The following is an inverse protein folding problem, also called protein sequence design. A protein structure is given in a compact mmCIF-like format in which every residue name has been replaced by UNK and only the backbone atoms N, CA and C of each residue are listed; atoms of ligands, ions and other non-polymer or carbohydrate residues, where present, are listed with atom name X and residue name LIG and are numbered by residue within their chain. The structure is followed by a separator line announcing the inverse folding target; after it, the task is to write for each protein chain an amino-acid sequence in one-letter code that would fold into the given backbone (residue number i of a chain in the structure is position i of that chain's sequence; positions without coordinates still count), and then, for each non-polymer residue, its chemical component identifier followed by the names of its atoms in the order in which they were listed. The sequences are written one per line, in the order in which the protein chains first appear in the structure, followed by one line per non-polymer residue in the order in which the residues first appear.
data_IF_227375488904
#
_entry.id   IF_227375488904
#
_cell.length_a   1.000
_cell.length_b   1.000
_cell.length_c   1.000
_cell.angle_alpha   90.00
_cell.angle_beta   90.00
_cell.angle_gamma   90.00
#
_symmetry.space_group_name_H-M   'P 1'
#
loop_
_entity.id
_entity.type
_entity.pdbx_description
1 polymer ?
#
# COMPACT_ATOMS: atom_id res chain seq x y z
N UNK A 1 -30.57 6.62 -33.67
CA UNK A 1 -30.13 5.72 -32.18
C UNK A 1 -28.90 6.26 -32.19
N UNK A 2 -28.84 7.01 -31.36
CA UNK A 2 -27.46 7.65 -30.54
C UNK A 2 -27.44 6.99 -29.55
N UNK A 3 -26.26 6.24 -29.48
CA UNK A 3 -25.95 5.41 -27.90
C UNK A 3 -25.25 6.51 -27.25
N UNK A 4 -25.60 7.64 -26.71
CA UNK A 4 -25.26 8.06 -25.72
C UNK A 4 -24.28 7.73 -24.46
N UNK A 5 -23.09 7.15 -24.11
CA UNK A 5 -22.47 6.41 -23.50
C UNK A 5 -21.69 7.88 -22.76
N UNK A 6 -22.90 8.06 -21.19
CA UNK A 6 -22.28 8.84 -20.33
C UNK A 6 -21.30 8.53 -19.65
N UNK A 7 -20.15 9.37 -19.92
CA UNK A 7 -18.76 9.68 -19.02
C UNK A 7 -19.67 10.16 -17.73
N UNK A 8 -19.82 9.13 -16.65
CA UNK A 8 -20.55 9.62 -15.32
C UNK A 8 -18.96 9.88 -14.56
N UNK A 9 -18.73 11.36 -14.57
CA UNK A 9 -17.84 11.52 -13.72
C UNK A 9 -17.65 11.02 -12.35
N UNK A 10 -17.78 10.52 -11.64
CA UNK A 10 -17.94 10.47 -9.84
C UNK A 10 -16.88 10.87 -9.40
N UNK A 11 -16.84 12.20 -9.03
CA UNK A 11 -16.34 12.72 -8.20
C UNK A 11 -16.05 11.94 -6.74
N UNK A 12 -15.27 11.14 -6.55
CA UNK A 12 -15.15 10.50 -4.81
C UNK A 12 -14.75 11.99 -4.05
N UNK A 13 -15.98 12.24 -3.13
CA UNK A 13 -15.66 13.21 -2.76
C UNK A 13 -15.06 13.27 -1.34
N UNK A 14 -14.07 12.16 -1.43
CA UNK A 14 -13.36 11.81 -0.24
C UNK A 14 -12.28 11.11 -0.23
N UNK A 15 -10.90 11.43 -0.78
CA UNK A 15 -9.84 10.29 -0.79
C UNK A 15 -9.62 9.79 0.93
N UNK A 16 -10.54 8.68 1.30
CA UNK A 16 -10.40 8.30 2.92
C UNK A 16 -9.07 7.54 3.10
N UNK A 17 -8.01 7.59 2.05
CA UNK A 17 -7.02 6.18 2.10
C UNK A 17 -5.66 7.23 1.99
N UNK A 18 -4.97 6.77 2.66
CA UNK A 18 -3.58 7.28 2.57
C UNK A 18 -2.94 6.09 1.93
N UNK A 19 -2.19 6.64 1.02
CA UNK A 19 -1.71 5.77 0.02
C UNK A 19 -0.76 6.13 -1.40
N UNK A 20 -0.23 5.32 -1.79
CA UNK A 20 0.54 6.23 -3.17
C UNK A 20 0.36 5.12 -4.49
N UNK A 21 1.33 5.52 -5.01
CA UNK A 21 1.24 4.01 -6.60
C UNK A 21 1.79 4.79 -7.60
N UNK A 22 1.83 4.54 -9.08
CA UNK A 22 2.63 5.08 -10.10
C UNK A 22 1.94 6.67 -10.41
N UNK A 23 2.37 7.60 -10.78
CA UNK A 23 2.04 9.14 -10.32
C UNK A 23 1.25 9.15 -11.31
N UNK A 24 1.27 8.52 -12.38
CA UNK A 24 -0.10 9.22 -14.16
C UNK A 24 -1.01 8.40 -13.12
N UNK A 25 -2.12 9.18 -13.00
CA UNK A 25 -3.83 8.70 -12.43
C UNK A 25 -3.96 8.35 -10.72
N UNK A 26 -2.66 8.79 -10.04
CA UNK A 26 -2.99 8.26 -8.42
C UNK A 26 -2.85 9.21 -7.34
N UNK A 27 -2.88 10.42 -8.13
CA UNK A 27 -2.84 11.72 -7.29
C UNK A 27 -4.60 12.09 -6.71
N UNK A 28 -5.26 11.65 -7.47
CA UNK A 28 -6.82 11.92 -6.78
C UNK A 28 -7.36 10.49 -6.07
N UNK A 29 -6.80 9.16 -6.14
CA UNK A 29 -7.04 8.86 -5.06
C UNK A 29 -6.39 8.81 -4.07
N UNK A 30 -5.81 9.40 -3.79
CA UNK A 30 -5.05 9.40 -1.86
C UNK A 30 -5.27 10.53 -1.26
N UNK A 31 -4.65 10.59 -0.10
CA UNK A 31 -5.06 11.62 0.79
C UNK A 31 -3.60 12.73 0.55
N UNK A 32 -3.55 13.71 -0.18
CA UNK A 32 -2.38 14.44 -0.13
C UNK A 32 -1.56 14.64 0.74
N UNK A 33 -2.14 15.03 2.14
CA UNK A 33 -1.49 14.67 3.12
C UNK A 33 -0.49 13.12 3.75
N UNK A 34 -0.94 11.97 2.82
CA UNK A 34 -0.14 11.06 2.97
C UNK A 34 1.54 11.16 2.92
N UNK A 35 2.05 10.73 3.99
CA UNK A 35 3.61 11.30 4.03
C UNK A 35 4.55 10.85 2.78
N UNK A 36 5.06 11.25 2.08
CA UNK A 36 5.79 10.81 1.43
C UNK A 36 7.35 10.32 1.44
N UNK A 37 7.73 9.15 0.40
CA UNK A 37 9.20 8.67 0.76
C UNK A 37 10.22 9.31 -0.05
N UNK A 38 10.95 9.06 0.19
CA UNK A 38 12.16 10.01 -0.37
C UNK A 38 13.51 9.15 -0.18
N UNK A 39 14.16 9.07 -2.08
CA UNK A 39 15.33 8.32 -1.57
C UNK A 39 16.34 9.59 -0.95
N UNK A 40 18.00 8.85 -1.36
CA UNK A 40 18.92 9.80 -0.19
C UNK A 40 19.26 10.98 -1.52
N UNK A 41 18.84 11.18 -2.56
CA UNK A 41 19.00 11.85 -3.43
C UNK A 41 17.85 13.21 -3.17
N UNK A 42 16.51 12.97 -2.21
CA UNK A 42 15.92 13.40 -2.32
C UNK A 42 14.60 13.49 -3.39
N UNK A 43 14.54 12.84 -4.39
CA UNK A 43 13.52 12.16 -5.20
C UNK A 43 12.76 11.58 -4.49
N UNK A 44 11.28 11.63 -4.83
CA UNK A 44 9.96 11.32 -4.18
C UNK A 44 9.90 9.71 -4.86
N UNK A 45 10.19 8.81 -3.93
CA UNK A 45 10.10 7.16 -4.23
C UNK A 45 8.66 6.69 -3.92
N UNK A 46 7.69 7.51 -3.38
CA UNK A 46 6.48 6.37 -3.21
C UNK A 46 5.88 7.47 -1.78
N UNK A 47 5.67 6.32 -0.93
CA UNK A 47 5.05 6.48 0.40
C UNK A 47 5.10 6.42 1.74
N UNK A 48 5.28 6.64 2.10
CA UNK A 48 5.27 5.76 4.03
C UNK A 48 4.09 6.38 5.09
N UNK A 49 3.75 5.08 5.50
CA UNK A 49 2.54 5.42 5.99
C UNK A 49 1.84 4.52 7.57
N UNK A 50 1.74 4.95 8.54
CA UNK A 50 2.02 4.86 9.96
C UNK A 50 0.30 4.06 10.28
N UNK A 51 0.48 2.80 10.53
CA UNK A 51 -1.04 2.20 10.35
C UNK A 51 -1.70 2.42 10.98
N UNK A 52 -1.19 2.19 12.16
CA UNK A 52 -1.77 2.90 13.68
C UNK A 52 -2.94 3.86 13.38
N UNK A 53 -2.14 5.14 12.89
CA UNK A 53 -2.64 6.44 12.43
C UNK A 53 -3.88 6.09 11.46
N UNK A 54 -3.30 5.84 10.40
CA UNK A 54 -4.26 5.41 9.05
C UNK A 54 -5.32 5.03 9.42
N UNK A 55 -4.94 3.82 10.12
CA UNK A 55 -6.00 2.58 10.33
C UNK A 55 -6.04 1.69 9.22
N UNK A 56 -5.64 2.15 8.46
CA UNK A 56 -5.35 1.08 6.52
C UNK A 56 -5.10 2.31 5.39
N UNK A 57 -4.12 1.37 4.75
CA UNK A 57 -3.37 1.89 3.84
C UNK A 57 -3.49 1.78 2.53
N UNK A 58 -3.79 1.84 1.56
CA UNK A 58 -3.79 1.47 0.04
C UNK A 58 -2.66 1.72 -0.72
N UNK A 59 -2.30 1.12 -2.20
CA UNK A 59 -1.33 1.17 -3.01
C UNK A 59 -1.83 0.79 -4.44
N UNK A 60 -1.73 2.04 -5.27
CA UNK A 60 -1.83 1.17 -6.20
C UNK A 60 -1.01 0.85 -7.10
N UNK A 61 -0.97 0.06 -8.33
CA UNK A 61 -0.25 -0.58 -9.34
C UNK A 61 -1.38 -0.95 -10.45
N UNK A 62 -1.30 0.06 -11.38
CA UNK A 62 -1.85 -0.74 -12.61
C UNK A 62 -1.17 -1.40 -13.76
N UNK A 63 -1.76 -2.19 -14.45
CA UNK A 63 -1.15 -2.31 -15.99
C UNK A 63 -0.50 -1.28 -16.62
N UNK A 64 0.38 -1.37 -17.08
CA UNK A 64 1.20 -2.93 -17.57
C UNK A 64 2.17 -3.10 -16.65
N UNK A 65 2.09 -2.55 -14.93
CA UNK A 65 3.17 -2.79 -14.18
C UNK A 65 2.87 -3.92 -12.85
N UNK A 66 3.49 -4.22 -12.45
CA UNK A 66 3.70 -5.29 -11.73
C UNK A 66 4.00 -5.11 -9.86
N UNK A 67 2.83 -5.68 -8.97
CA UNK A 67 2.76 -5.67 -8.03
C UNK A 67 4.14 -6.27 -7.44
N UNK A 68 5.20 -6.07 -6.59
CA UNK A 68 6.22 -6.92 -6.13
C UNK A 68 6.62 -6.65 -4.51
N UNK A 69 6.70 -7.72 -3.92
CA UNK A 69 6.28 -9.39 -4.36
C UNK A 69 4.99 -9.28 -5.06
N UNK A 70 4.63 -9.98 -5.84
CA UNK A 70 3.49 -10.25 -6.81
C UNK A 70 2.24 -10.49 -6.03
N UNK A 71 2.20 -11.23 -4.40
CA UNK A 71 0.87 -11.40 -3.24
C UNK A 71 1.32 -10.02 -2.65
N UNK A 72 1.49 -8.53 -3.00
CA UNK A 72 1.81 -7.53 -2.33
C UNK A 72 0.08 -7.30 -1.44
N UNK A 73 -0.50 -7.13 -0.64
CA UNK A 73 -0.14 -7.96 0.51
C UNK A 73 0.26 -9.28 1.45
N UNK A 74 -0.55 -10.36 0.83
CA UNK A 74 -0.21 -11.10 1.01
C UNK A 74 0.74 -11.79 1.49
N UNK A 75 1.78 -10.91 0.99
CA UNK A 75 3.47 -11.26 1.14
C UNK A 75 3.70 -9.59 0.86
N UNK A 76 4.85 -9.77 2.06
CA UNK A 76 5.76 -8.17 1.44
C UNK A 76 7.14 -8.36 1.90
N UNK A 77 7.58 -7.27 1.42
CA UNK A 77 9.29 -7.69 2.04
C UNK A 77 9.52 -6.81 3.27
N UNK A 78 10.12 -7.32 3.95
CA UNK A 78 10.88 -7.01 5.39
C UNK A 78 12.43 -7.20 5.07
N UNK A 79 13.38 -5.88 5.14
CA UNK A 79 14.41 -6.16 4.86
C UNK A 79 14.99 -6.74 3.74
N UNK A 80 14.29 -6.51 2.36
CA UNK A 80 14.69 -7.26 0.95
C UNK A 80 14.22 -8.51 1.16
N UNK A 81 13.60 -9.58 2.47
CA UNK A 81 13.63 -10.77 2.48
C UNK A 81 11.86 -10.40 2.48
N UNK A 82 11.24 -12.08 1.00
CA UNK A 82 9.92 -11.83 0.86
C UNK A 82 9.11 -12.44 2.43
N UNK A 83 8.00 -12.09 3.61
CA UNK A 83 8.02 -13.10 4.41
C UNK A 83 5.98 -12.62 3.79
N UNK A 84 5.35 -13.91 4.77
CA UNK A 84 3.93 -13.68 4.34
C UNK A 84 3.63 -13.25 5.63
N UNK A 85 2.31 -12.27 5.32
CA UNK A 85 1.28 -11.46 6.23
C UNK A 85 1.07 -11.88 7.15
N UNK A 86 0.43 -13.40 7.44
CA UNK A 86 0.37 -13.95 8.68
C UNK A 86 1.21 -14.92 9.10
N UNK A 87 2.43 -14.97 8.89
CA UNK A 87 3.66 -15.05 9.46
C UNK A 87 3.94 -13.79 10.92
N UNK A 88 3.70 -12.76 9.87
CA UNK A 88 3.96 -11.14 10.35
C UNK A 88 2.63 -10.89 11.49
N UNK A 89 1.72 -10.91 11.15
CA UNK A 89 0.60 -10.50 12.05
C UNK A 89 -1.01 -11.32 11.88
N UNK A 90 -1.69 -11.54 12.88
CA UNK A 90 -3.56 -11.69 12.57
C UNK A 90 -3.64 -10.76 12.32
N UNK A 91 -3.09 -9.66 13.08
CA UNK A 91 -4.16 -7.74 13.45
C UNK A 91 -3.93 -7.60 11.54
N UNK A 92 -3.28 -7.96 11.04
CA UNK A 92 -3.14 -7.41 9.12
C UNK A 92 -3.68 -8.03 8.41
N UNK A 93 -4.68 -6.73 7.66
CA UNK A 93 -5.91 -7.79 6.61
C UNK A 93 -5.65 -7.14 5.39
N UNK A 94 -5.31 -7.93 4.57
CA UNK A 94 -5.05 -8.03 3.05
C UNK A 94 -6.18 -7.66 2.50
N UNK A 95 -6.34 -7.07 1.20
CA UNK A 95 -7.48 -6.86 0.02
C UNK A 95 -7.09 -6.62 -1.18
N UNK A 96 -6.87 -7.06 -1.88
CA UNK A 96 -7.02 -7.01 -3.52
C UNK A 96 -7.96 -7.06 -4.46
N UNK A 97 -7.58 -6.08 -5.68
CA UNK A 97 -8.45 -5.34 -6.83
C UNK A 97 -7.55 -5.40 -7.96
N UNK A 98 -8.32 -5.16 -9.25
CA UNK A 98 -7.34 -6.01 -10.22
C UNK A 98 -5.69 -5.01 -10.25
N UNK A 99 -6.09 -3.78 -9.55
CA UNK A 99 -5.10 -2.41 -10.11
C UNK A 99 -4.79 -1.68 -8.35
N UNK A 100 -5.80 -1.93 -7.35
CA UNK A 100 -5.28 -2.00 -6.02
C UNK A 100 -5.33 -3.01 -5.09
N UNK A 101 -4.22 -2.61 -3.69
CA UNK A 101 -4.36 -3.47 -2.43
C UNK A 101 -4.54 -2.56 -1.75
N UNK A 102 -4.99 -3.15 -0.55
CA UNK A 102 -4.97 -2.67 0.89
C UNK A 102 -4.54 -3.31 1.67
N UNK A 103 -4.37 -2.94 2.82
CA UNK A 103 -3.93 -3.15 4.31
C UNK A 103 -4.42 -2.39 5.35
N UNK A 104 -5.22 -3.25 5.98
CA UNK A 104 -6.37 -2.70 7.02
C UNK A 104 -5.69 -3.71 8.80
N UNK A 105 -5.74 -2.17 9.30
CA UNK A 105 -5.31 -2.67 10.94
C UNK A 105 -6.64 -2.94 11.63
N UNK A 106 -7.00 -4.65 12.18
CA UNK A 106 -7.90 -4.62 13.16
C UNK A 106 -7.97 -5.34 14.01
N UNK A 107 -7.89 -4.38 15.49
CA UNK A 107 -7.56 -4.19 16.44
C UNK A 107 -7.97 -5.47 17.60
N UNK A 108 -9.27 -5.86 16.77
CA UNK A 108 -9.73 -7.25 17.58
C UNK A 108 -8.92 -8.23 17.44
N UNK A 109 -8.13 -8.19 16.60
CA UNK A 109 -7.43 -9.50 15.57
C UNK A 109 -6.47 -9.37 16.46
N UNK A 110 -5.53 -8.79 17.43
CA UNK A 110 -3.96 -8.51 18.01
C UNK A 110 -4.39 -9.51 18.92
N UNK A 111 -3.70 -10.77 18.34
CA UNK A 111 -3.02 -12.23 19.09
C UNK A 111 -2.35 -11.84 20.52
N UNK A 112 -2.04 -12.87 21.27
CA UNK A 112 -1.29 -13.13 22.35
C UNK A 112 0.60 -12.99 21.80
N UNK A 113 0.90 -12.11 22.57
CA UNK A 113 2.52 -11.93 22.09
C UNK A 113 2.37 -11.22 20.81
N UNK A 114 1.70 -10.79 20.07
CA UNK A 114 1.86 -9.50 18.85
C UNK A 114 2.20 -8.16 19.72
N UNK A 115 3.61 -7.50 19.25
CA UNK A 115 3.42 -6.37 20.28
C UNK A 115 3.90 -5.00 18.46
N UNK A 116 3.50 -3.58 18.78
CA UNK A 116 3.81 -2.47 18.06
C UNK A 116 5.40 -2.25 17.57
N UNK A 117 5.56 -2.94 16.32
CA UNK A 117 6.81 -2.50 16.04
C UNK A 117 6.82 -1.38 14.88
N UNK A 118 8.14 -0.59 14.77
CA UNK A 118 8.17 0.44 14.42
C UNK A 118 9.72 -0.17 12.69
N UNK A 119 9.85 -0.68 13.50
CA UNK A 119 10.66 -1.03 12.12
C UNK A 119 11.32 -2.65 12.23
N UNK A 120 11.69 -3.48 11.13
CA UNK A 120 11.49 -2.67 9.90
C UNK A 120 10.44 -2.44 9.05
N UNK A 121 10.07 -1.69 8.46
CA UNK A 121 8.97 -1.52 7.42
C UNK A 121 8.60 -2.69 6.81
N UNK A 122 7.04 -2.77 6.73
CA UNK A 122 6.93 -3.60 5.59
C UNK A 122 6.67 -3.02 4.57
N UNK A 123 7.67 -3.64 3.20
CA UNK A 123 7.52 -2.95 2.17
C UNK A 123 6.89 -3.96 0.50
N UNK A 124 5.99 -2.71 -0.06
CA UNK A 124 5.89 -2.75 -0.92
C UNK A 124 5.72 -2.13 -2.50
N UNK A 125 6.21 -2.83 -3.74
CA UNK A 125 6.83 -2.15 -4.92
C UNK A 125 6.32 -2.15 -6.02
N UNK A 126 5.80 -1.31 -6.68
CA UNK A 126 5.29 -1.16 -8.18
C UNK A 126 6.04 -1.04 -8.76
N UNK A 127 6.59 -2.01 -10.25
CA UNK A 127 7.50 -2.46 -10.70
C UNK A 127 7.53 -2.61 -12.52
N UNK A 128 7.85 -2.21 -13.15
CA UNK A 128 7.82 -2.08 -14.41
C UNK A 128 8.10 -3.72 -14.89
N UNK A 129 7.94 -4.41 -16.01
CA UNK A 129 8.23 -5.41 -15.97
C UNK A 129 9.50 -5.88 -16.48
N UNK A 130 10.32 -4.96 -16.22
CA UNK A 130 11.79 -5.13 -16.48
C UNK A 130 12.51 -5.38 -15.30
N UNK A 131 11.10 -5.09 -13.86
CA UNK A 131 11.93 -4.95 -12.70
C UNK A 131 12.31 -3.64 -11.83
N UNK A 132 12.22 -2.91 -12.73
CA UNK A 132 12.08 -1.14 -12.51
C UNK A 132 11.33 -0.58 -11.18
N UNK A 133 11.64 -0.29 -9.97
CA UNK A 133 11.20 0.47 -9.12
C UNK A 133 10.62 1.72 -9.76
N UNK A 134 9.05 1.94 -9.75
CA UNK A 134 8.14 2.68 -9.93
C UNK A 134 7.66 3.86 -8.35
N UNK A 135 7.30 2.92 -7.92
CA UNK A 135 6.83 3.59 -5.96
C UNK A 135 6.97 2.78 -5.42
N UNK A 136 7.01 2.84 -4.61
CA UNK A 136 7.47 2.26 -3.09
C UNK A 136 6.47 2.50 -1.75
N UNK A 137 5.91 1.62 -1.22
CA UNK A 137 4.76 1.60 0.02
C UNK A 137 5.87 1.33 0.91
N UNK A 138 6.15 2.03 1.89
CA UNK A 138 6.68 1.27 3.63
C UNK A 138 5.22 1.75 4.32
N UNK A 139 4.87 0.42 5.41
CA UNK A 139 4.22 0.81 6.42
C UNK A 139 5.02 0.32 7.89
N UNK A 140 4.92 1.24 8.95
CA UNK A 140 4.78 1.23 9.73
C UNK A 140 4.40 1.45 11.08
N UNK A 141 4.86 1.19 12.26
CA UNK A 141 3.68 1.19 13.48
C UNK A 141 2.59 0.28 13.24
N UNK A 142 3.15 -1.16 13.07
CA UNK A 142 2.33 -2.16 12.65
C UNK A 142 2.64 -3.48 14.16
N UNK A 143 1.57 -4.26 14.35
CA UNK A 143 1.83 -5.12 15.35
C UNK A 143 2.36 -6.90 14.49
N UNK A 144 3.65 -6.87 15.36
CA UNK A 144 4.51 -7.81 14.74
C UNK A 144 4.45 -9.18 15.99
N UNK A 145 4.06 -10.12 15.48
CA UNK A 145 4.25 -11.46 16.04
C UNK A 145 5.88 -11.85 16.35
N UNK A 146 6.48 -12.49 17.63
CA UNK A 146 7.73 -12.55 17.75
C UNK A 146 7.94 -14.04 17.86
#
# INVERSE_FOLDING_TARGET
MRDLRHLVAVVVTDPYLQGCGVTYGSAELFKPETPKLYNAEGQEIGCKIDLQAARKAAFYCPVPYLLDPPGCFNQVYVEDEVKSLSDISQSLVASHSNHFVTLKFNSELVGPGETLSQTPPLECRCVTIKGIVLSTLQIENYYYKY
#
